data_IF_936294323392
#
_entry.id   IF_936294323392
#
_cell.length_a   1.000
_cell.length_b   1.000
_cell.length_c   1.000
_cell.angle_alpha   90.00
_cell.angle_beta   90.00
_cell.angle_gamma   90.00
#
_symmetry.space_group_name_H-M   'P 1'
#
loop_
_entity.id
_entity.type
_entity.pdbx_description
1 polymer ?
#
# COMPACT_ATOMS: atom_id res chain seq x y z
N UNK A 1 23.37 13.28 7.02
CA UNK A 1 23.44 11.88 6.33
C UNK A 1 22.60 11.59 5.40
N UNK A 2 21.05 12.52 5.37
CA UNK A 2 20.20 12.13 4.04
C UNK A 2 20.80 12.19 3.09
N UNK A 3 21.26 13.50 2.68
CA UNK A 3 21.89 14.29 1.58
C UNK A 3 22.92 13.07 0.70
N UNK A 4 23.95 12.49 1.60
CA UNK A 4 24.55 11.74 1.15
C UNK A 4 24.29 10.67 0.34
N UNK A 5 23.28 9.93 1.66
CA UNK A 5 22.52 9.08 1.00
C UNK A 5 21.50 9.15 -0.54
N UNK A 6 21.01 10.36 -0.74
CA UNK A 6 20.56 10.44 -1.84
C UNK A 6 21.42 10.53 -3.40
N UNK A 7 22.79 11.25 -3.02
CA UNK A 7 23.61 11.48 -3.90
C UNK A 7 24.21 9.75 -4.46
N UNK A 8 24.30 9.07 -3.35
CA UNK A 8 24.46 7.75 -3.96
C UNK A 8 23.80 7.67 -5.06
N UNK A 9 22.44 7.42 -4.89
CA UNK A 9 21.11 6.57 -5.68
C UNK A 9 21.21 7.60 -7.06
N UNK A 10 21.69 9.08 -7.01
CA UNK A 10 21.53 9.63 -8.19
C UNK A 10 22.35 9.02 -8.90
N UNK A 11 23.58 8.65 -8.52
CA UNK A 11 24.95 8.70 -8.65
C UNK A 11 24.81 7.14 -9.76
N UNK A 12 24.48 6.28 -9.35
CA UNK A 12 23.68 5.18 -9.87
C UNK A 12 22.91 5.19 -11.40
N UNK A 13 22.58 6.44 -11.22
CA UNK A 13 21.80 6.53 -12.09
C UNK A 13 20.24 6.98 -12.26
N UNK A 14 19.65 6.55 -11.02
CA UNK A 14 18.14 6.77 -10.67
C UNK A 14 17.72 8.34 -10.87
N UNK A 15 16.73 8.49 -11.42
CA UNK A 15 15.64 9.63 -11.16
C UNK A 15 14.94 9.86 -10.01
N UNK A 16 15.62 10.19 -8.70
CA UNK A 16 15.04 10.40 -7.18
C UNK A 16 13.75 10.45 -7.10
N UNK A 17 13.44 11.63 -8.20
CA UNK A 17 12.59 12.67 -8.16
C UNK A 17 11.31 11.59 -8.50
N UNK A 18 11.20 11.33 -9.70
CA UNK A 18 10.66 10.44 -10.25
C UNK A 18 10.14 9.29 -9.69
N UNK A 19 11.24 8.30 -8.59
CA UNK A 19 10.92 7.31 -7.88
C UNK A 19 10.56 7.97 -6.46
N UNK A 20 10.44 9.09 -6.26
CA UNK A 20 9.77 9.52 -5.03
C UNK A 20 8.05 9.59 -5.01
N UNK A 21 8.25 10.08 -6.37
CA UNK A 21 6.64 10.33 -6.71
C UNK A 21 5.76 9.27 -6.97
N UNK A 22 6.34 8.00 -7.54
CA UNK A 22 5.91 7.30 -7.49
C UNK A 22 5.25 6.04 -6.36
N UNK A 23 6.78 6.06 -5.32
CA UNK A 23 6.49 5.71 -3.89
C UNK A 23 5.46 6.70 -3.36
N UNK A 24 5.28 7.47 -3.30
CA UNK A 24 3.79 8.36 -2.78
C UNK A 24 3.16 7.89 -2.80
N UNK A 25 2.48 8.09 -4.47
CA UNK A 25 1.68 7.67 -5.24
C UNK A 25 0.93 6.26 -4.75
N UNK A 26 2.06 5.47 -4.54
CA UNK A 26 1.39 3.51 -4.11
C UNK A 26 1.57 4.03 -3.23
N UNK A 27 2.15 4.42 -1.95
CA UNK A 27 2.12 4.20 -0.55
C UNK A 27 0.10 5.10 -0.34
N UNK A 28 0.05 6.25 -1.12
CA UNK A 28 -1.17 6.82 -0.88
C UNK A 28 -2.38 5.55 -1.23
N UNK A 29 -2.02 5.20 -2.40
CA UNK A 29 -3.02 3.52 -2.84
C UNK A 29 -3.31 2.59 -1.88
N UNK A 30 -2.30 2.14 -0.80
CA UNK A 30 -2.41 1.06 -0.27
C UNK A 30 -3.36 1.73 1.08
N UNK A 31 -2.85 3.12 1.57
CA UNK A 31 -3.47 3.57 2.83
C UNK A 31 -5.28 3.34 2.23
N UNK A 32 -5.45 4.01 1.20
CA UNK A 32 -7.16 3.78 0.83
C UNK A 32 -7.42 2.97 0.31
N UNK A 33 -6.78 1.74 -0.26
CA UNK A 33 -7.33 0.27 -0.26
C UNK A 33 -7.49 -0.55 0.97
N UNK A 34 -6.60 -0.19 2.23
CA UNK A 34 -7.06 -0.36 3.57
C UNK A 34 -8.00 0.08 3.94
N UNK A 35 -8.52 1.68 3.98
CA UNK A 35 -9.50 2.02 4.35
C UNK A 35 -10.75 1.34 3.52
N UNK A 36 -10.64 1.21 2.02
CA UNK A 36 -11.99 1.03 1.52
C UNK A 36 -12.24 -0.82 1.57
N UNK A 37 -11.31 -1.65 2.14
CA UNK A 37 -11.22 -2.69 2.55
C UNK A 37 -11.83 -3.04 3.32
N UNK A 38 -11.55 -2.23 4.29
CA UNK A 38 -12.87 -2.28 5.96
C UNK A 38 -14.15 -2.15 5.35
N UNK A 39 -14.49 -1.23 4.65
CA UNK A 39 -15.66 -1.08 4.52
C UNK A 39 -16.62 -2.20 3.47
N UNK A 40 -15.93 -2.90 2.36
CA UNK A 40 -15.93 -3.96 1.57
C UNK A 40 -16.32 -4.91 2.72
N UNK A 41 -15.35 -5.54 3.52
CA UNK A 41 -15.15 -6.64 4.28
C UNK A 41 -16.42 -6.35 4.81
N UNK A 42 -16.83 -5.18 5.68
CA UNK A 42 -18.10 -5.47 6.32
C UNK A 42 -19.61 -5.71 5.58
N UNK A 43 -19.34 -5.62 4.65
CA UNK A 43 -20.68 -6.01 3.56
C UNK A 43 -20.75 -6.91 3.38
N UNK A 44 -19.47 -8.02 3.12
CA UNK A 44 -19.40 -9.17 3.18
C UNK A 44 -20.41 -10.73 4.11
N UNK A 45 -21.76 -10.49 3.65
CA UNK A 45 -22.53 -11.11 4.96
C UNK A 45 -23.08 -11.92 3.73
N UNK A 46 -23.80 -13.03 5.21
CA UNK A 46 -24.46 -13.81 4.66
C UNK A 46 -23.74 -15.59 4.21
N UNK A 47 -24.09 -16.45 3.79
CA UNK A 47 -23.59 -17.51 3.89
C UNK A 47 -22.65 -17.71 3.02
N UNK A 48 -22.81 -17.20 1.69
CA UNK A 48 -21.83 -16.76 0.70
C UNK A 48 -20.17 -15.53 0.99
N UNK A 49 -20.96 -14.63 1.74
CA UNK A 49 -20.06 -13.69 2.16
C UNK A 49 -19.16 -13.67 3.15
N UNK A 50 -19.36 -14.53 4.11
CA UNK A 50 -18.79 -15.34 5.26
C UNK A 50 -17.31 -15.84 5.08
N UNK A 51 -17.34 -16.71 3.95
CA UNK A 51 -16.25 -17.39 3.88
C UNK A 51 -14.80 -15.93 3.01
N UNK A 52 -15.82 -15.59 2.16
CA UNK A 52 -14.86 -14.10 1.43
C UNK A 52 -14.28 -13.03 2.16
N UNK A 53 -14.90 -13.09 3.58
CA UNK A 53 -14.55 -11.92 4.56
C UNK A 53 -12.75 -12.34 4.83
N UNK A 54 -12.77 -13.35 5.23
CA UNK A 54 -11.01 -13.79 5.73
C UNK A 54 -10.13 -13.53 4.39
N UNK A 55 -10.71 -13.74 3.47
CA UNK A 55 -9.76 -13.72 2.31
C UNK A 55 -9.45 -11.66 1.90
N UNK A 56 -10.45 -11.08 2.20
CA UNK A 56 -10.72 -9.56 1.62
C UNK A 56 -10.02 -8.60 3.37
N UNK A 57 -9.97 -9.61 4.32
CA UNK A 57 -9.37 -9.17 5.62
C UNK A 57 -7.67 -9.27 5.85
N UNK A 58 -7.17 -10.87 5.24
CA UNK A 58 -5.61 -10.83 4.56
C UNK A 58 -5.19 -9.73 3.52
N UNK A 59 -5.85 -9.49 2.79
CA UNK A 59 -5.40 -8.21 1.89
C UNK A 59 -5.71 -7.60 2.09
N UNK A 60 -6.35 -6.63 3.07
CA UNK A 60 -6.52 -5.63 3.75
C UNK A 60 -5.24 -5.19 4.72
N UNK A 61 -4.82 -6.07 5.58
CA UNK A 61 -3.50 -6.15 6.36
C UNK A 61 -2.30 -6.28 5.70
N UNK A 62 -2.13 -6.83 4.50
CA UNK A 62 -1.57 -6.95 3.93
C UNK A 62 -1.05 -5.44 3.62
N UNK A 63 -2.11 -4.85 2.43
CA UNK A 63 -1.93 -3.25 2.00
C UNK A 63 -1.56 -2.95 3.01
N UNK A 64 -1.88 -2.93 4.50
CA UNK A 64 -1.43 -2.03 5.59
C UNK A 64 -0.30 -1.89 5.65
N UNK A 65 0.63 -3.47 5.88
CA UNK A 65 1.81 -3.06 5.95
C UNK A 65 2.96 -3.39 4.55
N UNK A 66 2.05 -3.11 3.15
CA UNK A 66 2.53 -2.38 2.45
C UNK A 66 3.08 -1.00 2.30
N UNK A 67 1.52 -0.43 3.05
CA UNK A 67 1.79 1.44 3.30
C UNK A 67 3.08 1.82 4.46
N UNK A 68 3.33 0.65 5.62
CA UNK A 68 4.07 0.93 6.46
C UNK A 68 5.26 0.36 6.37
#
# INVERSE_FOLDING_TARGET
MAKVTREVVERAGVDVDQLLELLVKNAAAELTTYYYYTILRVNLIGLEGEGIKEIAEAARIEDRNHFE
#
